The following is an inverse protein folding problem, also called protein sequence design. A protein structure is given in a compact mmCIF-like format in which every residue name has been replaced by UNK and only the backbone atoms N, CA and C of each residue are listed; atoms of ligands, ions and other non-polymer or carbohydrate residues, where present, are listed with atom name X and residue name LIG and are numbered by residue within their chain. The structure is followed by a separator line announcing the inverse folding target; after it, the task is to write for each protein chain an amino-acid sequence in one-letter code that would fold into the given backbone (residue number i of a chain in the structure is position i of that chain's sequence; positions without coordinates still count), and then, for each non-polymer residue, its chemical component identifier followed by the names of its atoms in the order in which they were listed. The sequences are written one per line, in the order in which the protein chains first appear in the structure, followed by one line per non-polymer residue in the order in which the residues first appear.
data_IF_994203046674
#
_entry.id   IF_994203046674
#
_cell.length_a   1.000
_cell.length_b   1.000
_cell.length_c   1.000
_cell.angle_alpha   90.00
_cell.angle_beta   90.00
_cell.angle_gamma   90.00
#
_symmetry.space_group_name_H-M   'P 1'
#
loop_
_entity.id
_entity.type
_entity.pdbx_description
1 polymer ?
#
# COMPACT_ATOMS: atom_id res chain seq x y z
N UNK A 1 -8.02 -13.17 -2.37
CA UNK A 1 -8.29 -11.82 -3.34
C UNK A 1 -8.53 -10.79 -2.38
N UNK A 2 -7.41 -8.99 -2.72
CA UNK A 2 -7.77 -8.17 -2.73
C UNK A 2 -8.36 -7.17 -4.10
N UNK A 3 -9.36 -6.50 -3.48
CA UNK A 3 -10.03 -5.42 -4.84
C UNK A 3 -8.76 -4.14 -4.45
N UNK A 4 -8.46 -3.27 -5.65
CA UNK A 4 -7.86 -2.09 -5.20
C UNK A 4 -9.08 -0.87 -5.15
N UNK A 5 -8.90 -0.80 -4.19
CA UNK A 5 -9.78 0.46 -3.49
C UNK A 5 -9.13 2.15 -4.07
N UNK A 6 -8.15 1.99 -4.13
CA UNK A 6 -7.81 3.14 -4.68
C UNK A 6 -5.77 3.43 -4.80
N UNK A 7 -5.66 4.41 -5.75
CA UNK A 7 -4.01 4.58 -5.91
C UNK A 7 -3.45 5.66 -5.80
N UNK A 8 -2.98 6.16 -4.69
CA UNK A 8 -2.91 7.81 -4.13
C UNK A 8 -1.10 8.12 -4.20
N UNK A 9 -1.01 9.31 -4.08
CA UNK A 9 0.34 9.81 -4.16
C UNK A 9 0.38 10.55 -3.09
N UNK A 10 1.33 10.83 -2.38
CA UNK A 10 1.55 11.59 -1.14
C UNK A 10 3.12 11.87 -0.89
N UNK A 11 3.27 13.07 -1.00
CA UNK A 11 4.51 13.56 -0.37
C UNK A 11 5.63 12.72 0.89
N UNK A 12 6.26 12.73 0.99
CA UNK A 12 7.21 11.65 1.82
C UNK A 12 7.09 12.73 2.58
N UNK A 13 6.83 14.16 2.83
CA UNK A 13 7.27 14.97 3.99
C UNK A 13 5.82 15.14 5.01
N UNK A 14 4.40 14.78 3.90
CA UNK A 14 3.44 14.92 4.67
C UNK A 14 2.59 13.95 3.78
N UNK A 15 3.65 12.49 4.45
CA UNK A 15 2.99 11.38 4.45
C UNK A 15 1.81 10.70 5.71
N UNK A 16 0.41 10.47 5.26
CA UNK A 16 -0.36 10.08 6.23
C UNK A 16 -0.30 8.85 6.87
N UNK A 17 0.93 8.93 7.84
CA UNK A 17 1.52 7.80 8.66
C UNK A 17 -0.31 7.03 9.06
N UNK A 18 -0.98 7.64 10.03
CA UNK A 18 -2.16 6.92 10.91
C UNK A 18 -3.23 6.18 9.47
N UNK A 19 -3.31 6.69 8.58
CA UNK A 19 -4.08 6.36 7.36
C UNK A 19 -3.55 4.79 6.97
N UNK A 20 -2.67 5.25 6.43
CA UNK A 20 -1.91 3.89 5.68
C UNK A 20 -1.08 2.53 6.81
N UNK A 21 -1.03 3.20 8.00
CA UNK A 21 0.12 2.06 8.82
C UNK A 21 -1.05 2.10 10.25
N UNK A 22 -2.07 2.22 10.44
CA UNK A 22 -3.58 2.68 11.62
C UNK A 22 -3.70 1.54 11.26
N UNK A 23 -4.72 1.27 12.31
CA UNK A 23 -5.41 -0.17 12.40
C UNK A 23 -6.90 -0.16 11.95
N UNK A 24 -7.16 -1.06 11.05
CA UNK A 24 -8.33 -1.33 10.53
C UNK A 24 -8.95 -2.83 11.07
N UNK A 25 -10.27 -2.27 10.76
CA UNK A 25 -11.29 -3.19 11.45
C UNK A 25 -11.54 -4.65 10.37
N UNK A 26 -11.10 -4.38 9.46
CA UNK A 26 -10.74 -5.85 8.32
C UNK A 26 -9.63 -5.86 7.83
N UNK A 27 -10.21 -7.16 6.71
CA UNK A 27 -8.84 -7.20 6.24
C UNK A 27 -8.40 -6.44 5.06
N UNK A 28 -7.13 -5.48 5.21
CA UNK A 28 -6.86 -4.87 4.23
C UNK A 28 -5.57 -4.57 4.00
N UNK A 29 -4.92 -4.77 2.77
CA UNK A 29 -3.66 -4.28 2.16
C UNK A 29 -3.50 -2.91 1.48
N UNK A 30 -1.80 -2.52 2.43
CA UNK A 30 -1.45 -1.45 1.57
C UNK A 30 0.23 -1.93 0.74
N UNK A 31 0.09 -1.45 -0.20
CA UNK A 31 1.39 -1.42 -1.52
C UNK A 31 2.46 -0.25 -0.92
N UNK A 32 3.09 0.50 -0.63
CA UNK A 32 3.62 1.38 -0.66
C UNK A 32 5.12 1.61 -1.22
N UNK A 33 5.19 2.28 -2.37
CA UNK A 33 6.15 2.51 -3.24
C UNK A 33 6.45 3.87 -3.22
N UNK A 34 8.33 3.93 -3.80
CA UNK A 34 8.50 5.54 -4.44
C UNK A 34 7.78 6.45 -5.36
N UNK A 35 7.59 7.23 -5.53
CA UNK A 35 7.20 7.99 -6.87
C UNK A 35 7.19 9.65 -6.75
N UNK A 36 6.60 10.13 -7.89
CA UNK A 36 6.81 11.57 -8.31
C UNK A 36 8.10 11.58 -8.67
N UNK A 37 8.21 13.00 -8.72
CA UNK A 37 9.93 13.42 -8.97
C UNK A 37 10.99 13.06 -8.29
N UNK A 38 12.10 12.61 -8.86
CA UNK A 38 13.17 12.33 -8.71
C UNK A 38 14.11 13.44 -8.27
N UNK A 39 14.53 14.07 -6.78
CA UNK A 39 14.98 14.77 -6.47
C UNK A 39 16.89 14.22 -6.62
N UNK A 40 17.10 14.83 -7.73
CA UNK A 40 19.05 14.72 -7.60
C UNK A 40 19.67 14.71 -6.43
N UNK A 41 19.38 16.09 -5.51
CA UNK A 41 20.10 16.30 -4.06
C UNK A 41 19.66 15.39 -3.47
N UNK A 42 18.55 14.77 -2.79
CA UNK A 42 18.29 14.16 -1.97
C UNK A 42 18.35 12.50 -2.44
N UNK A 43 19.40 12.37 -3.65
CA UNK A 43 18.91 11.29 -4.78
C UNK A 43 18.00 10.29 -3.89
N UNK A 44 16.35 10.52 -4.12
CA UNK A 44 15.33 9.96 -3.75
C UNK A 44 14.33 10.66 -4.34
N UNK A 45 13.15 10.23 -4.58
CA UNK A 45 12.67 10.32 -5.02
C UNK A 45 11.28 11.18 -3.65
N UNK A 46 10.55 12.14 -3.73
CA UNK A 46 9.87 12.86 -3.20
C UNK A 46 8.50 12.60 -2.47
N UNK A 47 7.88 11.66 -3.05
CA UNK A 47 7.06 11.09 -2.69
C UNK A 47 6.43 9.33 -2.55
N UNK A 48 5.24 9.16 -2.14
CA UNK A 48 4.82 7.69 -2.13
C UNK A 48 3.82 7.55 -2.64
N UNK A 49 3.91 6.51 -3.73
CA UNK A 49 2.34 5.98 -4.28
C UNK A 49 2.29 4.97 -3.44
N UNK A 50 1.06 5.02 -2.81
CA UNK A 50 -0.12 3.76 -1.66
C UNK A 50 -0.75 3.49 -2.71
N UNK A 51 -1.19 1.96 -2.75
CA UNK A 51 -1.82 1.49 -3.08
C UNK A 51 -3.06 1.11 -1.51
N UNK A 52 -4.28 1.67 -1.99
CA UNK A 52 -5.30 0.27 -0.75
C UNK A 52 -5.68 -0.18 -1.45
N UNK A 53 -6.23 -1.73 -0.74
CA UNK A 53 -6.69 -2.95 -1.12
C UNK A 53 -7.53 -2.87 0.07
N UNK A 54 -8.51 -3.51 -0.29
CA UNK A 54 -9.79 -4.53 0.82
C UNK A 54 -9.98 -5.59 0.18
N UNK A 55 -9.74 -6.74 1.48
CA UNK A 55 -10.59 -8.41 1.14
C UNK A 55 -11.56 -8.40 0.25
N UNK A 56 -11.91 -9.34 -0.71
CA UNK A 56 -12.70 -9.61 -1.55
C UNK A 56 -13.51 -10.69 -1.35
N UNK A 57 -12.34 -12.45 -1.07
CA UNK A 57 -12.64 -13.41 -1.31
C UNK A 57 -11.29 -14.22 -0.59
N UNK A 58 -11.46 -14.89 0.15
CA UNK A 58 -10.37 -15.44 1.10
C UNK A 58 -10.52 -17.10 0.28
N UNK A 59 -9.26 -17.23 -0.63
CA UNK A 59 -9.00 -18.81 -1.08
C UNK A 59 -8.01 -19.54 -0.36
N UNK A 60 -8.70 -20.36 0.63
CA UNK A 60 -7.92 -21.43 1.45
C UNK A 60 -6.60 -21.90 0.26
N UNK A 61 -5.56 -22.56 0.62
CA UNK A 61 -5.02 -23.73 -0.23
C UNK A 61 -5.04 -24.59 0.31
N UNK A 62 -5.44 -25.65 -0.71
CA UNK A 62 -5.74 -26.91 -0.65
C UNK A 62 -4.91 -27.52 -0.20
N UNK A 63 -5.36 -28.75 0.83
CA UNK A 63 -4.63 -29.20 2.12
C UNK A 63 -3.45 -29.89 1.07
N UNK A 64 -2.07 -30.05 1.57
CA UNK A 64 -0.81 -30.67 1.05
C UNK A 64 -1.82 -32.41 1.28
N UNK A 65 -0.88 -32.86 -0.35
CA UNK A 65 -1.24 -34.33 -0.86
C UNK A 65 0.23 -35.04 0.22
N UNK A 66 -0.46 -36.13 1.01
CA UNK A 66 0.24 -37.44 1.90
C UNK A 66 1.39 -37.82 0.67
#
# INVERSE_FOLDING_TARGET
VFEVDSVEQFAKANFPTDRVYGPTDEATLRLVTCGGRYDIRRQSYVDNIVVFATMIDFRPSPAPRR
#
